data_IF_116040914952
#
_entry.id   IF_116040914952
#
_cell.length_a   1.000
_cell.length_b   1.000
_cell.length_c   1.000
_cell.angle_alpha   90.00
_cell.angle_beta   90.00
_cell.angle_gamma   90.00
#
_symmetry.space_group_name_H-M   'P 1'
#
loop_
_entity.id
_entity.type
_entity.pdbx_description
1 polymer ?
#
# COMPACT_ATOMS: atom_id res chain seq x y z
N UNK A 1 71.61 -23.20 -12.32
CA UNK A 1 72.97 -23.45 -13.12
C UNK A 1 72.46 -23.83 -14.55
N UNK A 2 72.87 -23.45 -15.86
CA UNK A 2 73.20 -22.40 -16.64
C UNK A 2 72.78 -22.66 -17.75
N UNK A 3 72.49 -22.05 -19.07
CA UNK A 3 72.72 -20.14 -19.28
C UNK A 3 71.36 -19.80 -20.08
N UNK A 4 71.15 -18.48 -20.45
CA UNK A 4 70.15 -18.01 -21.47
C UNK A 4 71.39 -17.52 -22.78
N UNK A 5 71.01 -17.50 -23.76
CA UNK A 5 70.75 -16.11 -24.71
C UNK A 5 70.67 -15.98 -25.74
N UNK A 6 69.91 -14.79 -26.04
CA UNK A 6 70.18 -14.16 -27.20
C UNK A 6 70.10 -14.22 -29.03
N UNK A 7 69.75 -13.64 -29.90
CA UNK A 7 68.44 -12.87 -30.16
C UNK A 7 68.80 -12.45 -31.72
N UNK A 8 67.46 -12.08 -32.54
CA UNK A 8 67.73 -11.24 -33.90
C UNK A 8 68.02 -12.11 -35.04
N UNK A 9 67.70 -11.81 -35.84
CA UNK A 9 67.45 -10.97 -37.23
C UNK A 9 67.74 -11.31 -38.48
N UNK A 10 66.72 -11.25 -39.32
CA UNK A 10 66.32 -10.92 -40.68
C UNK A 10 67.32 -11.57 -41.74
N UNK A 11 66.28 -11.74 -42.52
CA UNK A 11 66.84 -11.66 -44.48
C UNK A 11 65.11 -12.14 -45.18
N UNK A 12 64.23 -11.48 -46.00
CA UNK A 12 64.39 -10.78 -47.28
C UNK A 12 63.99 -11.70 -48.69
N UNK A 13 63.65 -10.30 -49.69
CA UNK A 13 63.25 -11.44 -50.80
C UNK A 13 62.03 -12.10 -51.46
N UNK A 14 61.38 -12.31 -52.14
CA UNK A 14 61.70 -10.94 -53.13
C UNK A 14 60.45 -11.68 -54.10
N UNK A 15 59.05 -11.14 -54.71
CA UNK A 15 58.79 -11.68 -56.50
C UNK A 15 57.46 -10.40 -56.55
N UNK A 16 57.49 -10.24 -57.41
CA UNK A 16 56.38 -9.56 -58.36
C UNK A 16 56.58 -9.89 -60.09
N UNK A 17 55.73 -9.40 -60.70
CA UNK A 17 54.14 -9.46 -60.87
C UNK A 17 53.58 -10.59 -62.45
N UNK A 18 52.68 -9.80 -62.92
CA UNK A 18 52.28 -8.77 -63.68
C UNK A 18 50.84 -8.41 -63.59
N UNK A 19 50.28 -7.26 -64.29
CA UNK A 19 48.97 -6.74 -64.36
C UNK A 19 47.80 -6.51 -64.81
N UNK A 20 46.88 -6.19 -65.12
CA UNK A 20 45.48 -5.68 -65.51
C UNK A 20 45.11 -4.44 -65.20
N UNK A 21 44.52 -3.46 -65.85
CA UNK A 21 44.25 -2.19 -65.48
C UNK A 21 43.17 -1.38 -66.22
N UNK A 22 41.88 -0.68 -65.56
CA UNK A 22 41.49 0.18 -66.17
C UNK A 22 39.97 -0.93 -66.52
N UNK A 23 38.99 0.53 -66.62
CA UNK A 23 38.79 1.99 -66.99
C UNK A 23 36.80 2.06 -66.05
N UNK A 24 36.64 3.56 -66.00
CA UNK A 24 35.87 4.40 -65.54
C UNK A 24 34.08 4.10 -66.26
N UNK A 25 32.87 4.13 -65.95
CA UNK A 25 31.76 4.74 -66.53
C UNK A 25 30.44 4.24 -66.01
N UNK A 26 29.82 5.08 -65.12
CA UNK A 26 28.66 6.05 -65.11
C UNK A 26 27.61 5.96 -66.07
N UNK A 27 26.29 5.67 -65.29
CA UNK A 27 24.95 5.77 -65.47
C UNK A 27 23.59 5.04 -65.78
N UNK A 28 22.93 4.53 -65.77
CA UNK A 28 21.62 5.07 -65.17
C UNK A 28 20.33 3.99 -64.92
N UNK A 29 19.60 4.58 -64.23
CA UNK A 29 18.30 3.75 -63.27
C UNK A 29 17.53 3.32 -64.68
N UNK A 30 16.73 1.75 -64.07
CA UNK A 30 15.46 1.56 -64.45
C UNK A 30 14.74 1.12 -63.46
N UNK A 31 14.21 1.12 -63.21
CA UNK A 31 13.37 0.80 -61.51
C UNK A 31 12.78 -1.06 -62.06
N UNK A 32 12.78 -1.31 -61.00
CA UNK A 32 11.93 -2.88 -60.97
C UNK A 32 11.68 -2.93 -59.19
N UNK A 33 10.63 -2.19 -59.11
CA UNK A 33 10.01 -1.93 -57.60
C UNK A 33 8.73 -3.46 -57.70
N UNK A 34 9.59 -4.32 -58.09
CA UNK A 34 8.64 -5.86 -58.61
C UNK A 34 9.26 -7.14 -58.11
N UNK A 35 9.90 -7.22 -56.91
CA UNK A 35 10.40 -8.15 -56.14
C UNK A 35 10.61 -8.39 -55.12
N UNK A 36 10.80 -7.11 -54.06
CA UNK A 36 10.98 -7.01 -52.67
C UNK A 36 10.17 -7.84 -51.55
N UNK A 37 8.61 -8.24 -52.51
CA UNK A 37 7.62 -8.47 -51.52
C UNK A 37 7.47 -10.20 -51.73
N UNK A 38 8.27 -11.09 -52.82
CA UNK A 38 8.41 -12.61 -52.33
C UNK A 38 8.90 -13.27 -51.61
N UNK A 39 9.92 -12.68 -50.62
CA UNK A 39 10.87 -13.42 -49.63
C UNK A 39 10.50 -13.11 -48.40
N UNK A 40 9.65 -12.46 -48.31
CA UNK A 40 9.26 -12.41 -46.51
C UNK A 40 8.34 -13.78 -46.22
N UNK A 41 8.63 -14.71 -46.85
CA UNK A 41 7.87 -15.96 -46.45
C UNK A 41 8.81 -17.66 -46.79
N UNK A 42 9.59 -16.98 -46.17
CA UNK A 42 10.08 -17.90 -45.43
C UNK A 42 10.77 -18.61 -44.38
N UNK A 43 10.32 -19.06 -43.14
CA UNK A 43 10.11 -19.72 -41.87
C UNK A 43 11.60 -20.27 -41.67
N UNK A 44 12.20 -19.97 -40.58
CA UNK A 44 13.01 -19.99 -39.41
C UNK A 44 13.51 -22.39 -40.20
N UNK A 45 14.31 -22.14 -40.62
CA UNK A 45 15.24 -23.67 -40.42
C UNK A 45 16.57 -23.72 -39.89
N UNK A 46 17.05 -24.29 -39.47
CA UNK A 46 18.54 -24.39 -38.16
C UNK A 46 19.28 -25.35 -39.44
N UNK A 47 20.37 -24.35 -39.77
CA UNK A 47 21.90 -25.00 -39.94
C UNK A 47 23.03 -24.49 -39.19
N UNK A 48 24.05 -25.22 -38.96
CA UNK A 48 25.70 -24.82 -38.44
C UNK A 48 26.29 -24.51 -40.05
N UNK A 49 27.05 -23.59 -39.66
CA UNK A 49 28.34 -23.81 -40.64
C UNK A 49 28.97 -22.57 -40.18
N UNK A 50 30.54 -22.94 -40.27
CA UNK A 50 31.76 -22.37 -39.39
C UNK A 50 32.20 -21.16 -40.37
N UNK A 51 32.62 -19.52 -40.10
CA UNK A 51 33.28 -19.01 -40.67
C UNK A 51 33.65 -18.00 -39.88
N UNK A 52 35.07 -17.63 -38.67
CA UNK A 52 35.75 -16.95 -38.20
C UNK A 52 35.29 -15.32 -38.83
N UNK A 53 34.57 -14.22 -38.36
CA UNK A 53 34.96 -12.96 -38.28
C UNK A 53 34.65 -12.36 -37.06
N UNK A 54 35.28 -11.75 -36.35
CA UNK A 54 34.60 -10.37 -35.49
C UNK A 54 33.90 -10.45 -34.53
N UNK A 55 34.28 -10.98 -33.18
CA UNK A 55 33.62 -11.09 -32.00
C UNK A 55 33.26 -9.64 -31.29
N UNK A 56 31.94 -9.12 -32.02
CA UNK A 56 31.18 -8.51 -31.02
C UNK A 56 30.38 -9.10 -30.43
N UNK A 57 30.41 -9.57 -29.27
CA UNK A 57 29.62 -10.43 -28.29
C UNK A 57 28.88 -9.11 -28.14
N UNK A 58 28.25 -8.65 -28.70
CA UNK A 58 26.76 -7.98 -28.33
C UNK A 58 26.08 -9.04 -27.48
N UNK A 59 26.02 -8.25 -25.87
CA UNK A 59 25.63 -9.83 -24.53
C UNK A 59 23.87 -9.62 -25.24
N UNK A 60 23.43 -10.93 -25.97
CA UNK A 60 22.22 -10.94 -25.94
C UNK A 60 21.31 -11.27 -24.96
N UNK A 61 20.67 -10.35 -24.43
CA UNK A 61 19.87 -10.40 -23.47
C UNK A 61 18.57 -11.20 -24.02
N UNK A 62 18.58 -12.87 -23.08
CA UNK A 62 17.84 -13.79 -23.03
C UNK A 62 16.61 -13.25 -22.24
N UNK A 63 15.14 -12.69 -22.46
CA UNK A 63 14.28 -12.68 -21.93
C UNK A 63 13.85 -13.79 -21.65
N UNK A 64 13.35 -14.03 -20.42
CA UNK A 64 12.23 -14.73 -19.79
C UNK A 64 10.87 -14.64 -20.43
N UNK A 65 10.39 -15.99 -21.30
CA UNK A 65 8.86 -15.50 -21.59
C UNK A 65 7.92 -15.54 -19.65
N UNK A 66 6.80 -14.99 -20.24
CA UNK A 66 5.39 -14.93 -19.47
C UNK A 66 5.17 -13.85 -18.14
N UNK A 67 5.86 -12.93 -18.61
CA UNK A 67 5.49 -11.65 -17.89
C UNK A 67 4.70 -10.93 -19.20
N UNK A 68 3.46 -10.74 -19.07
CA UNK A 68 2.73 -9.41 -19.73
C UNK A 68 3.10 -8.10 -18.82
N UNK A 69 3.25 -7.14 -20.32
CA UNK A 69 2.94 -5.57 -20.07
C UNK A 69 2.29 -4.58 -20.44
N UNK A 70 1.19 -4.48 -19.35
CA UNK A 70 0.28 -3.77 -20.05
C UNK A 70 0.28 -2.25 -19.06
N UNK A 71 -0.33 -1.16 -20.15
CA UNK A 71 -0.72 0.23 -19.58
C UNK A 71 -1.40 0.14 -18.82
N UNK A 72 -2.03 0.35 -17.41
CA UNK A 72 -2.74 0.15 -16.78
C UNK A 72 -3.40 1.59 -15.97
N UNK A 73 -2.67 2.25 -15.66
CA UNK A 73 -2.88 3.85 -15.77
C UNK A 73 -1.73 4.29 -16.45
N UNK A 74 -2.74 5.93 -17.34
CA UNK A 74 -1.93 6.51 -18.28
C UNK A 74 -2.05 8.19 -17.72
N UNK A 75 -1.13 8.63 -16.97
CA UNK A 75 -0.90 10.49 -16.64
C UNK A 75 -0.67 11.62 -17.79
N UNK A 76 -0.82 10.65 -19.04
CA UNK A 76 -0.45 11.96 -19.98
C UNK A 76 -1.60 12.86 -20.17
N UNK A 77 -2.68 12.66 -20.36
CA UNK A 77 -3.58 12.86 -20.50
C UNK A 77 -4.02 14.14 -19.32
N UNK A 78 -4.25 13.73 -18.01
CA UNK A 78 -4.12 14.12 -17.09
C UNK A 78 -3.41 15.24 -16.43
N UNK A 79 -2.24 15.07 -17.21
CA UNK A 79 -1.36 16.32 -16.45
C UNK A 79 -0.59 15.61 -15.31
N UNK A 80 -0.75 14.61 -14.95
CA UNK A 80 0.04 13.77 -13.67
C UNK A 80 1.43 12.77 -14.12
N UNK A 81 2.59 13.00 -13.76
CA UNK A 81 3.46 12.76 -13.46
C UNK A 81 4.53 11.90 -12.42
N UNK A 82 3.61 10.49 -12.40
CA UNK A 82 4.02 9.36 -11.45
C UNK A 82 5.57 9.12 -11.38
N UNK A 83 5.80 9.06 -10.05
CA UNK A 83 7.11 9.01 -9.46
C UNK A 83 7.49 7.72 -8.73
N UNK A 84 6.18 7.72 -7.49
CA UNK A 84 6.56 6.81 -7.08
C UNK A 84 4.74 6.07 -6.91
N UNK A 85 4.69 4.56 -6.50
CA UNK A 85 3.42 4.51 -5.83
C UNK A 85 3.55 3.59 -4.78
N UNK A 86 2.59 3.46 -4.05
CA UNK A 86 2.32 2.39 -3.05
C UNK A 86 1.10 2.38 -2.65
N UNK A 87 0.63 0.42 -2.39
CA UNK A 87 -1.05 0.01 -2.13
C UNK A 87 -1.42 0.63 -0.69
N UNK A 88 -2.40 0.73 -1.03
CA UNK A 88 -2.68 1.01 0.64
C UNK A 88 -3.03 -0.43 1.43
N UNK A 89 -2.98 -0.18 2.61
CA UNK A 89 -2.84 -1.07 3.33
C UNK A 89 -4.16 -2.51 3.19
N UNK A 90 -5.36 -1.66 2.73
CA UNK A 90 -6.54 -2.80 2.84
C UNK A 90 -6.17 -3.00 1.30
N UNK A 91 -5.57 -3.13 0.43
CA UNK A 91 -5.65 -3.15 -1.12
C UNK A 91 -6.86 -2.33 -1.95
N UNK A 92 -7.64 -1.48 -1.49
CA UNK A 92 -8.39 -1.01 -2.35
C UNK A 92 -8.00 0.20 -3.19
N UNK A 93 -7.08 0.96 -2.70
CA UNK A 93 -6.16 2.10 -3.33
C UNK A 93 -4.76 2.01 -4.00
N UNK A 94 -4.61 2.51 -4.93
CA UNK A 94 -3.10 2.94 -5.13
C UNK A 94 -3.35 4.28 -4.89
N UNK A 95 -1.82 4.69 -4.48
CA UNK A 95 -1.49 5.73 -3.92
C UNK A 95 -0.75 6.61 -4.88
N UNK A 96 -0.48 7.41 -5.82
CA UNK A 96 0.24 8.02 -6.39
C UNK A 96 1.30 9.30 -6.28
N UNK A 97 2.68 9.17 -6.30
CA UNK A 97 2.85 10.46 -5.83
C UNK A 97 3.56 11.13 -7.40
N UNK A 98 2.79 12.18 -7.48
CA UNK A 98 3.22 12.58 -8.38
C UNK A 98 3.82 14.40 -8.46
N UNK A 99 5.54 13.36 -8.31
CA UNK A 99 6.80 14.52 -8.17
C UNK A 99 7.08 15.92 -8.73
N UNK A 100 6.60 16.23 -9.91
CA UNK A 100 6.62 17.33 -10.37
C UNK A 100 5.72 18.51 -10.26
N UNK A 101 4.91 18.04 -10.13
CA UNK A 101 2.96 18.48 -9.34
C UNK A 101 3.69 18.91 -7.75
N UNK A 102 3.92 17.89 -7.09
CA UNK A 102 4.17 17.85 -5.69
C UNK A 102 2.90 17.71 -5.39
N UNK A 103 1.96 16.72 -5.59
CA UNK A 103 0.77 16.15 -5.67
C UNK A 103 0.83 14.75 -4.97
N UNK A 104 -0.09 14.34 -4.34
CA UNK A 104 -0.74 12.84 -4.20
C UNK A 104 -2.09 12.19 -4.82
N UNK A 105 -1.67 11.54 -5.27
CA UNK A 105 -3.21 11.07 -5.72
C UNK A 105 -3.73 9.68 -5.29
N UNK A 106 -4.86 9.60 -5.48
CA UNK A 106 -5.49 7.62 -4.98
C UNK A 106 -6.28 7.12 -6.04
N UNK A 107 -5.93 6.32 -6.50
CA UNK A 107 -6.99 5.83 -7.86
C UNK A 107 -7.72 4.55 -7.10
N UNK A 108 -8.48 4.42 -7.28
CA UNK A 108 -9.61 3.02 -6.61
C UNK A 108 -9.07 1.63 -7.50
N UNK A 109 -8.53 0.50 -7.00
CA UNK A 109 -8.24 -1.03 -7.52
C UNK A 109 -9.94 -1.26 -7.69
N UNK A 110 -9.87 -2.32 -8.83
CA UNK A 110 -8.94 -2.77 -9.59
C UNK A 110 -8.45 -1.09 -10.45
N UNK A 111 -7.29 -1.04 -11.11
CA UNK A 111 -6.62 -0.63 -11.99
C UNK A 111 -7.12 -0.34 -13.51
N UNK A 112 -7.95 1.02 -13.97
CA UNK A 112 -8.27 0.61 -15.21
C UNK A 112 -7.67 1.73 -16.14
N UNK A 113 -7.55 1.98 -17.29
CA UNK A 113 -6.58 3.10 -18.48
C UNK A 113 -7.50 4.28 -17.97
N UNK A 114 -8.58 4.19 -17.65
CA UNK A 114 -9.52 5.53 -16.89
C UNK A 114 -9.70 5.58 -16.18
N UNK A 115 -9.14 5.01 -14.88
CA UNK A 115 -9.08 5.50 -13.45
C UNK A 115 -9.34 6.97 -13.58
N UNK A 116 -10.16 7.32 -12.32
CA UNK A 116 -10.56 8.57 -12.11
C UNK A 116 -9.18 8.79 -10.72
N UNK A 117 -7.97 9.18 -11.01
CA UNK A 117 -7.29 9.86 -9.61
C UNK A 117 -7.63 10.91 -8.55
N UNK A 118 -8.02 10.47 -7.47
CA UNK A 118 -8.65 11.58 -6.48
C UNK A 118 -7.26 12.38 -6.00
N UNK A 119 -7.03 13.95 -5.82
CA UNK A 119 -6.69 14.45 -5.47
C UNK A 119 -6.61 14.20 -3.66
N UNK A 120 -5.30 13.70 -3.45
CA UNK A 120 -5.25 13.86 -1.51
C UNK A 120 -4.67 14.99 -1.00
N UNK A 121 -3.78 15.17 -1.24
CA UNK A 121 -2.65 16.51 -0.92
C UNK A 121 -2.04 16.76 -1.81
N UNK A 122 -1.98 18.63 -1.70
CA UNK A 122 -1.12 19.67 -2.47
C UNK A 122 -2.14 20.67 -3.12
N UNK A 123 -1.60 20.91 -4.29
CA UNK A 123 -2.31 21.86 -5.14
C UNK A 123 -2.90 21.84 -6.22
N UNK A 124 -4.42 22.15 -6.71
CA UNK A 124 -4.54 21.66 -8.31
C UNK A 124 -3.75 22.58 -9.33
N UNK A 125 -3.38 23.61 -9.04
CA UNK A 125 -2.15 24.37 -9.91
C UNK A 125 -0.51 23.95 -9.47
N UNK A 126 -0.86 22.68 -8.72
CA UNK A 126 0.88 22.52 -8.37
C UNK A 126 1.82 23.38 -7.71
N UNK A 127 0.95 24.24 -7.04
CA UNK A 127 2.25 24.94 -6.03
C UNK A 127 3.44 24.27 -5.32
N UNK A 128 4.42 25.00 -5.32
CA UNK A 128 5.45 24.17 -4.37
C UNK A 128 5.91 25.05 -3.52
N UNK A 129 6.27 24.25 -2.61
CA UNK A 129 6.73 25.00 -0.94
C UNK A 129 6.81 24.21 0.38
N UNK A 130 6.89 25.14 1.18
CA UNK A 130 7.41 24.32 2.44
C UNK A 130 5.92 25.00 3.57
N UNK A 131 5.15 24.20 3.35
CA UNK A 131 3.81 24.36 4.48
C UNK A 131 3.02 23.40 5.07
N UNK A 132 2.86 23.66 6.00
CA UNK A 132 1.78 22.92 7.17
C UNK A 132 0.74 23.13 7.09
N UNK A 133 -0.52 22.10 7.39
CA UNK A 133 -1.48 22.40 7.69
C UNK A 133 -2.79 21.60 6.73
N UNK A 134 -3.87 21.79 6.40
CA UNK A 134 -4.69 21.10 5.65
C UNK A 134 -4.78 20.52 4.67
N UNK A 135 -4.94 18.65 3.71
CA UNK A 135 -4.43 18.50 2.75
C UNK A 135 -4.44 19.60 1.29
N UNK A 136 -5.33 20.27 1.55
CA UNK A 136 -5.42 21.35 0.07
C UNK A 136 -4.87 22.80 0.19
N UNK A 137 -4.16 23.44 1.54
CA UNK A 137 -3.19 24.15 1.65
C UNK A 137 -2.20 24.09 2.10
N UNK A 138 -1.66 22.53 2.47
CA UNK A 138 -0.36 22.28 2.81
C UNK A 138 0.33 22.41 1.05
N UNK A 139 1.81 22.16 1.20
CA UNK A 139 2.89 22.56 0.24
C UNK A 139 4.07 21.52 0.22
N UNK A 140 4.27 21.14 -1.01
CA UNK A 140 5.52 20.23 -0.93
C UNK A 140 6.52 20.77 -2.27
N UNK A 141 7.87 19.87 -2.48
CA UNK A 141 8.53 20.65 -3.56
C UNK A 141 9.28 19.23 -3.71
N UNK A 142 8.85 18.88 -5.25
CA UNK A 142 9.53 17.74 -5.37
C UNK A 142 9.62 16.43 -4.83
N UNK A 143 8.23 15.93 -4.14
CA UNK A 143 8.01 14.53 -3.30
C UNK A 143 8.82 13.94 -4.38
N UNK A 144 9.34 12.40 -4.12
CA UNK A 144 10.20 11.18 -3.91
C UNK A 144 9.92 10.22 -3.82
N UNK A 145 10.07 10.09 -2.29
CA UNK A 145 9.32 8.69 -1.64
C UNK A 145 8.61 9.00 -1.25
N UNK A 146 7.62 7.43 -0.74
CA UNK A 146 6.70 7.43 -0.52
C UNK A 146 6.57 5.92 0.32
N UNK A 147 5.46 6.21 2.18
CA UNK A 147 5.28 5.42 2.46
C UNK A 147 3.91 5.07 3.16
N UNK A 148 3.20 4.01 3.81
CA UNK A 148 2.15 4.07 4.47
C UNK A 148 2.10 3.34 5.69
N UNK A 149 1.74 3.98 7.04
CA UNK A 149 1.78 3.04 8.03
C UNK A 149 0.47 2.00 8.21
N UNK A 150 0.64 1.60 9.70
CA UNK A 150 -0.83 0.30 9.61
C UNK A 150 -1.73 1.22 10.05
N UNK A 151 -1.57 2.51 10.42
CA UNK A 151 -2.92 3.25 10.46
C UNK A 151 -3.19 4.00 9.36
N UNK A 152 -2.96 3.93 8.05
CA UNK A 152 -3.46 4.84 6.50
C UNK A 152 -2.37 5.97 6.89
N UNK A 153 -1.31 6.54 7.48
CA UNK A 153 -1.04 7.80 7.55
C UNK A 153 0.17 7.43 6.34
N UNK A 154 0.52 8.52 5.39
CA UNK A 154 1.31 8.68 4.28
C UNK A 154 2.88 8.97 4.68
N UNK A 155 3.89 8.69 4.81
CA UNK A 155 5.03 9.57 4.75
C UNK A 155 5.34 9.75 3.53
N UNK A 156 6.26 10.94 3.31
CA UNK A 156 6.56 11.75 1.72
C UNK A 156 8.04 12.14 2.07
N UNK A 157 8.84 11.65 1.18
CA UNK A 157 10.67 12.54 1.38
C UNK A 157 10.06 13.27 0.21
N UNK A 158 9.94 14.63 1.36
CA UNK A 158 9.80 16.08 0.56
C UNK A 158 11.01 16.50 -0.18
N UNK A 159 11.84 16.05 -0.97
CA UNK A 159 13.23 16.02 -1.32
C UNK A 159 13.59 17.87 -1.20
N UNK A 160 13.40 18.23 -2.08
CA UNK A 160 13.68 19.89 -2.63
C UNK A 160 13.51 20.79 -1.15
N UNK A 161 12.83 20.08 -0.11
CA UNK A 161 12.14 20.81 0.91
C UNK A 161 13.62 20.00 2.24
N UNK A 162 13.99 19.10 1.80
CA UNK A 162 14.96 18.30 3.01
C UNK A 162 14.00 17.77 3.94
N UNK A 163 13.08 17.32 3.97
CA UNK A 163 12.00 17.21 5.41
C UNK A 163 11.15 15.72 4.99
N UNK A 164 10.90 15.47 5.43
CA UNK A 164 10.07 14.19 5.95
C UNK A 164 8.49 15.25 6.47
N UNK A 165 7.67 14.56 5.42
CA UNK A 165 6.20 14.94 5.57
C UNK A 165 4.93 13.68 5.77
N UNK A 166 4.32 13.79 6.94
CA UNK A 166 3.42 13.00 7.43
C UNK A 166 2.24 13.75 7.03
N UNK A 167 1.11 12.81 6.31
CA UNK A 167 -0.15 12.99 5.83
C UNK A 167 -1.06 12.12 6.69
N UNK A 168 -2.22 12.98 7.31
CA UNK A 168 -3.17 12.34 7.85
C UNK A 168 -4.39 13.01 7.26
N UNK A 169 -5.58 12.43 8.43
CA UNK A 169 -7.23 13.10 8.15
C UNK A 169 -6.83 14.53 9.06
N UNK A 170 -5.74 15.01 9.61
CA UNK A 170 -5.37 16.16 10.18
C UNK A 170 -5.04 17.36 9.56
N UNK A 171 -4.15 16.45 8.20
CA UNK A 171 -3.33 17.34 7.43
C UNK A 171 -2.14 16.84 7.37
N UNK A 172 -1.46 17.87 6.64
CA UNK A 172 0.20 17.80 7.11
C UNK A 172 1.24 18.34 7.49
N UNK A 173 1.83 17.72 7.96
CA UNK A 173 2.88 18.12 8.94
C UNK A 173 4.10 17.75 8.70
N UNK A 174 5.18 18.61 9.27
CA UNK A 174 6.31 18.12 9.04
C UNK A 174 7.08 17.27 10.25
N UNK A 175 7.46 16.24 10.21
CA UNK A 175 8.26 15.24 11.10
C UNK A 175 9.60 15.73 11.19
N UNK A 176 10.27 15.65 9.99
CA UNK A 176 11.86 15.44 10.28
C UNK A 176 11.79 16.95 9.48
N UNK A 177 13.10 17.59 9.73
CA UNK A 177 13.47 18.41 8.93
C UNK A 177 15.21 18.52 8.94
N UNK A 178 15.79 19.21 7.69
CA UNK A 178 16.86 19.36 7.79
C UNK A 178 17.49 20.46 7.96
N UNK A 179 16.87 21.86 8.92
CA UNK A 179 17.34 22.96 9.35
C UNK A 179 15.96 23.77 10.42
N UNK A 180 16.40 24.72 10.85
CA UNK A 180 15.75 25.49 12.10
C UNK A 180 14.17 25.66 12.10
N UNK A 181 14.38 23.82 12.99
CA UNK A 181 13.00 23.79 13.89
C UNK A 181 13.31 25.37 14.62
N UNK A 182 12.13 26.10 14.99
CA UNK A 182 11.98 27.40 15.61
C UNK A 182 12.29 27.00 17.01
N UNK A 183 12.98 25.60 17.58
CA UNK A 183 13.58 25.52 19.19
C UNK A 183 14.50 24.23 18.94
N UNK A 184 14.89 23.86 17.95
CA UNK A 184 15.84 23.00 18.18
C UNK A 184 17.37 22.80 17.70
N UNK A 185 18.66 22.35 17.98
CA UNK A 185 19.43 22.54 18.07
C UNK A 185 19.96 22.75 16.33
N UNK A 186 21.50 23.73 15.89
CA UNK A 186 21.77 23.47 14.90
C UNK A 186 22.95 22.61 14.88
N UNK A 187 21.95 21.52 14.64
CA UNK A 187 22.97 20.11 14.25
C UNK A 187 22.87 19.77 12.80
N UNK A 188 24.10 20.17 12.22
CA UNK A 188 24.24 19.99 10.81
C UNK A 188 24.13 18.57 10.39
N UNK A 189 24.24 17.44 11.37
CA UNK A 189 24.16 15.98 11.28
C UNK A 189 22.67 15.64 11.10
N UNK A 190 21.56 16.42 11.23
CA UNK A 190 20.67 16.27 11.29
C UNK A 190 19.93 16.69 9.90
N UNK A 191 20.24 17.16 8.75
CA UNK A 191 19.99 17.68 7.31
C UNK A 191 19.85 16.45 6.94
N UNK A 192 18.57 15.96 5.85
CA UNK A 192 18.63 14.90 4.95
C UNK A 192 19.60 16.44 3.74
N UNK A 193 19.32 15.06 2.59
CA UNK A 193 20.29 15.80 1.45
C UNK A 193 18.88 15.99 0.61
N UNK A 194 19.06 16.41 -0.92
CA UNK A 194 17.68 16.85 -1.72
C UNK A 194 17.64 15.28 -2.72
N UNK A 195 18.83 14.35 -2.13
CA UNK A 195 18.14 12.83 -2.66
C UNK A 195 18.23 11.73 -1.96
N UNK A 196 17.11 11.53 -0.90
CA UNK A 196 16.62 10.82 -0.18
C UNK A 196 15.31 10.11 -0.60
N UNK A 197 15.42 8.89 0.17
CA UNK A 197 13.83 8.08 -0.11
C UNK A 197 13.53 7.33 1.15
N UNK A 198 12.29 6.80 1.62
CA UNK A 198 11.85 6.07 3.02
C UNK A 198 10.85 5.05 2.62
N UNK A 199 11.29 3.98 3.66
CA UNK A 199 10.23 3.01 3.45
C UNK A 199 9.24 2.98 4.81
N UNK A 200 8.43 2.33 5.19
CA UNK A 200 7.57 1.77 6.87
C UNK A 200 8.13 0.33 6.69
N UNK A 201 8.74 0.45 8.46
CA UNK A 201 8.97 -0.67 9.08
C UNK A 201 7.86 -1.35 10.18
N UNK A 202 7.02 -2.11 9.59
CA UNK A 202 6.02 -2.26 10.42
C UNK A 202 6.54 -2.57 11.97
N UNK A 203 7.34 -3.53 11.90
CA UNK A 203 7.44 -4.73 13.45
C UNK A 203 8.34 -3.87 13.93
N UNK A 204 8.85 -2.63 13.65
CA UNK A 204 9.92 -1.70 14.43
C UNK A 204 8.61 -0.57 14.77
N UNK A 205 7.65 0.01 13.84
CA UNK A 205 7.61 1.32 14.01
C UNK A 205 8.34 2.21 13.68
N UNK A 206 9.17 2.09 12.46
CA UNK A 206 9.77 3.32 12.38
C UNK A 206 10.10 3.41 10.54
N UNK A 207 10.43 4.25 10.20
CA UNK A 207 10.82 4.64 9.39
C UNK A 207 12.48 5.03 8.70
N UNK A 208 12.44 4.14 7.68
CA UNK A 208 14.07 3.79 7.56
C UNK A 208 14.50 4.85 6.29
N UNK A 209 15.50 5.57 6.43
CA UNK A 209 15.32 6.53 5.01
C UNK A 209 16.52 6.41 4.53
N UNK A 210 16.93 6.32 3.48
CA UNK A 210 17.98 5.89 2.63
C UNK A 210 18.43 7.29 2.19
N UNK A 211 19.21 8.27 2.69
CA UNK A 211 19.95 9.19 2.42
C UNK A 211 21.03 9.64 1.37
N UNK A 212 20.81 9.34 0.35
CA UNK A 212 21.86 8.94 -0.85
C UNK A 212 23.02 9.94 -0.42
N UNK A 213 22.91 11.13 -0.42
CA UNK A 213 23.18 12.59 -1.17
C UNK A 213 23.90 12.55 0.38
N UNK A 214 24.30 11.86 1.58
CA UNK A 214 24.69 11.98 2.65
C UNK A 214 25.56 10.33 2.68
N UNK A 215 25.02 9.50 2.18
CA UNK A 215 25.47 8.30 2.18
C UNK A 215 25.39 7.30 3.59
N UNK A 216 24.02 7.37 3.92
CA UNK A 216 23.70 6.99 5.40
C UNK A 216 21.84 6.52 5.34
N UNK A 217 21.93 5.67 6.20
CA UNK A 217 20.99 4.82 6.67
C UNK A 217 20.10 5.57 7.70
N UNK A 218 18.84 6.58 7.87
CA UNK A 218 18.89 6.61 8.99
C UNK A 218 17.08 5.99 9.39
N UNK A 219 17.49 6.28 10.85
CA UNK A 219 15.90 5.61 11.23
C UNK A 219 15.70 6.36 12.39
N UNK A 220 14.03 6.56 12.14
CA UNK A 220 13.28 7.46 12.75
C UNK A 220 11.76 7.05 12.98
N UNK A 221 11.94 6.49 14.45
CA UNK A 221 10.52 6.06 15.38
C UNK A 221 9.61 6.12 15.27
N UNK A 222 8.77 6.02 14.69
CA UNK A 222 7.29 6.91 14.94
C UNK A 222 6.99 6.87 16.17
N UNK A 223 5.35 7.51 16.84
CA UNK A 223 4.78 7.39 17.81
C UNK A 223 4.00 6.05 17.75
N UNK A 224 3.74 5.10 18.68
CA UNK A 224 3.09 4.08 19.12
C UNK A 224 1.74 4.25 18.32
N UNK A 225 0.68 5.36 18.61
CA UNK A 225 -0.39 5.82 17.35
C UNK A 225 -0.65 5.81 15.89
N UNK A 226 0.75 5.74 15.12
CA UNK A 226 1.17 5.89 14.10
C UNK A 226 0.89 4.23 13.53
N UNK A 227 1.44 3.18 14.64
CA UNK A 227 1.31 1.65 14.46
C UNK A 227 0.62 1.01 15.26
N UNK A 228 -0.60 1.36 16.00
CA UNK A 228 -1.70 0.80 16.89
C UNK A 228 -2.70 0.77 15.48
N UNK A 229 -3.04 -0.17 14.85
CA UNK A 229 -4.06 -0.74 14.39
C UNK A 229 -5.43 -0.05 15.17
N UNK A 230 -5.97 0.54 14.37
CA UNK A 230 -7.55 0.99 14.35
C UNK A 230 -8.15 -0.24 14.67
N UNK A 231 -8.04 -1.36 15.10
CA UNK A 231 -8.80 -2.34 15.60
C UNK A 231 -10.11 -1.49 16.23
N UNK A 232 -11.22 -1.84 15.65
CA UNK A 232 -12.66 -1.03 16.63
C UNK A 232 -12.46 -1.22 17.93
N UNK A 233 -12.39 -0.41 18.57
CA UNK A 233 -12.55 -0.81 20.42
C UNK A 233 -13.09 -2.22 20.36
N UNK A 234 -12.82 -3.02 21.00
CA UNK A 234 -12.85 -4.12 21.56
C UNK A 234 -13.86 -3.81 22.70
N UNK A 235 -14.54 -3.02 22.77
CA UNK A 235 -15.46 -2.02 23.94
C UNK A 235 -16.54 -2.55 22.79
N UNK A 236 -16.99 -2.58 21.71
CA UNK A 236 -18.06 -2.83 21.07
C UNK A 236 -18.24 -4.90 21.49
N UNK A 237 -17.27 -5.48 20.88
CA UNK A 237 -17.51 -6.96 21.64
C UNK A 237 -18.12 -7.45 23.46
N UNK A 238 -17.55 -6.36 24.25
CA UNK A 238 -18.49 -6.37 25.72
C UNK A 238 -19.83 -6.16 25.76
N UNK A 239 -19.71 -4.58 24.78
CA UNK A 239 -21.40 -4.52 24.92
C UNK A 239 -22.07 -5.39 23.84
N UNK A 240 -22.21 -5.75 22.59
CA UNK A 240 -22.28 -6.92 21.91
C UNK A 240 -22.36 -7.73 22.65
N UNK A 241 -21.42 -8.50 23.15
CA UNK A 241 -21.68 -10.07 23.97
C UNK A 241 -22.78 -9.71 25.47
N UNK A 242 -22.72 -8.70 25.96
CA UNK A 242 -23.53 -8.28 26.93
C UNK A 242 -25.00 -7.85 26.68
N UNK A 243 -25.08 -7.28 25.58
CA UNK A 243 -26.44 -7.39 24.84
C UNK A 243 -27.20 -8.60 24.28
N UNK A 244 -26.17 -9.65 24.08
CA UNK A 244 -26.77 -10.99 23.65
C UNK A 244 -27.20 -11.73 24.38
N UNK A 245 -26.49 -11.55 25.62
CA UNK A 245 -26.46 -12.77 26.99
C UNK A 245 -27.84 -11.90 27.59
N UNK A 246 -28.38 -10.55 27.99
CA UNK A 246 -29.35 -10.22 27.72
C UNK A 246 -30.51 -10.49 26.86
N UNK A 247 -30.44 -10.45 25.70
CA UNK A 247 -31.72 -10.70 24.93
C UNK A 247 -32.02 -12.51 25.03
N UNK A 248 -30.88 -12.99 24.70
CA UNK A 248 -31.12 -14.42 25.53
C UNK A 248 -31.99 -14.73 26.73
N UNK A 249 -31.37 -14.22 27.63
CA UNK A 249 -32.43 -14.33 28.70
C UNK A 249 -33.30 -13.65 28.38
N UNK A 250 -33.59 -12.99 28.16
CA UNK A 250 -35.28 -12.36 27.38
C UNK A 250 -36.09 -13.34 27.01
N UNK A 251 -35.32 -13.73 25.96
CA UNK A 251 -36.23 -14.40 24.87
C UNK A 251 -36.77 -15.88 25.85
N UNK A 252 -35.43 -16.09 26.21
CA UNK A 252 -35.60 -17.29 27.06
C UNK A 252 -37.04 -17.27 28.16
N UNK A 253 -37.05 -16.09 29.04
CA UNK A 253 -37.54 -15.72 29.95
C UNK A 253 -39.19 -16.00 29.22
N UNK A 254 -39.46 -15.13 28.22
CA UNK A 254 -40.54 -15.04 27.22
C UNK A 254 -41.01 -16.31 26.27
N UNK A 255 -40.19 -16.76 26.46
CA UNK A 255 -40.22 -18.64 26.07
C UNK A 255 -41.09 -19.36 27.00
N UNK A 256 -40.41 -19.10 27.89
CA UNK A 256 -41.04 -20.18 29.59
C UNK A 256 -42.22 -19.75 30.10
N UNK A 257 -42.44 -18.24 29.90
CA UNK A 257 -44.43 -17.50 30.10
C UNK A 257 -45.17 -18.27 29.13
N UNK A 258 -44.40 -17.86 27.97
CA UNK A 258 -45.05 -18.65 26.97
C UNK A 258 -45.51 -19.94 26.58
N UNK A 259 -44.73 -21.35 27.18
CA UNK A 259 -44.63 -22.12 27.34
C UNK A 259 -45.57 -22.52 27.96
N UNK A 260 -45.32 -21.77 29.42
CA UNK A 260 -46.31 -22.05 30.90
C UNK A 260 -47.84 -21.44 30.79
N UNK A 261 -48.28 -20.60 29.85
CA UNK A 261 -49.29 -20.14 29.34
C UNK A 261 -50.04 -21.04 28.41
N UNK A 262 -49.19 -21.91 27.25
CA UNK A 262 -50.26 -22.89 26.24
C UNK A 262 -50.36 -23.91 27.44
N UNK A 263 -49.52 -24.30 28.34
CA UNK A 263 -49.54 -25.69 28.73
C UNK A 263 -51.21 -25.20 29.68
N UNK A 264 -51.30 -24.00 29.86
CA UNK A 264 -52.44 -23.97 31.08
C UNK A 264 -53.78 -23.91 30.56
N UNK A 265 -53.58 -23.56 28.95
CA UNK A 265 -55.09 -23.32 28.45
C UNK A 265 -55.24 -24.89 27.82
N UNK A 266 -54.13 -25.98 27.69
CA UNK A 266 -54.22 -27.33 27.19
C UNK A 266 -54.68 -28.41 28.49
N UNK A 267 -54.53 -27.47 29.68
CA UNK A 267 -54.15 -28.49 31.00
C UNK A 267 -56.07 -28.43 31.61
N UNK A 268 -56.81 -27.81 30.84
CA UNK A 268 -58.08 -27.20 31.61
C UNK A 268 -59.21 -28.05 30.21
N UNK A 269 -58.52 -28.96 29.94
CA UNK A 269 -59.60 -29.79 28.60
C UNK A 269 -59.55 -31.81 29.47
N UNK A 270 -59.12 -31.91 30.57
CA UNK A 270 -58.94 -32.78 31.27
C UNK A 270 -59.35 -32.77 32.97
N UNK A 271 -60.89 -32.58 33.13
CA UNK A 271 -61.43 -33.59 34.02
C UNK A 271 -62.78 -34.11 33.60
N UNK A 272 -62.52 -35.04 33.05
CA UNK A 272 -63.89 -36.16 33.05
C UNK A 272 -63.91 -36.17 34.19
N UNK A 273 -65.67 -36.50 34.78
CA UNK A 273 -66.54 -37.00 35.98
C UNK A 273 -65.30 -37.56 36.85
N UNK A 274 -65.59 -37.12 37.98
CA UNK A 274 -65.98 -38.10 39.22
C UNK A 274 -66.79 -37.39 40.49
N UNK A 275 -67.70 -38.32 40.26
CA UNK A 275 -68.49 -37.88 41.45
C UNK A 275 -67.92 -38.68 42.82
N UNK A 276 -67.66 -37.93 44.06
CA UNK A 276 -67.69 -38.28 45.21
C UNK A 276 -68.48 -37.56 46.24
N UNK A 277 -70.01 -37.44 46.77
CA UNK A 277 -69.87 -37.98 48.03
C UNK A 277 -70.10 -37.23 48.82
N UNK A 278 -70.67 -36.37 49.32
CA UNK A 278 -70.56 -35.25 51.05
C UNK A 278 -70.20 -36.01 52.43
N UNK A 279 -70.20 -35.35 53.36
CA UNK A 279 -70.74 -35.00 54.52
C UNK A 279 -69.48 -33.74 55.47
N UNK A 280 -70.11 -33.27 56.38
CA UNK A 280 -69.53 -31.57 56.69
C UNK A 280 -69.55 -31.52 58.38
N UNK A 281 -68.54 -30.33 58.60
CA UNK A 281 -68.31 -30.30 60.31
C UNK A 281 -66.93 -30.10 60.03
N UNK A 282 -66.02 -29.08 60.56
CA UNK A 282 -66.68 -28.15 62.09
C UNK A 282 -65.54 -27.03 61.82
N UNK A 283 -66.49 -25.68 62.13
CA UNK A 283 -65.51 -24.82 63.44
C UNK A 283 -64.28 -23.73 63.11
N UNK A 284 -64.33 -22.46 63.68
CA UNK A 284 -63.56 -20.94 63.63
C UNK A 284 -62.79 -21.64 65.23
N UNK A 285 -61.79 -20.76 65.44
CA UNK A 285 -61.02 -19.27 65.62
C UNK A 285 -59.57 -19.82 66.47
N UNK A 286 -58.78 -18.69 66.61
CA UNK A 286 -58.47 -17.12 66.22
C UNK A 286 -56.58 -16.64 66.68
N UNK A 287 -56.38 -15.88 66.04
CA UNK A 287 -54.87 -15.73 66.91
C UNK A 287 -53.57 -15.94 66.15
N UNK A 288 -52.41 -15.03 65.93
CA UNK A 288 -52.26 -13.35 66.64
C UNK A 288 -50.71 -13.33 65.55
N UNK A 289 -50.77 -11.99 65.70
CA UNK A 289 -49.82 -10.83 65.77
C UNK A 289 -48.88 -10.60 64.61
N UNK A 290 -48.46 -9.16 63.82
CA UNK A 290 -47.53 -9.02 63.61
C UNK A 290 -46.04 -8.48 63.81
N UNK A 291 -44.86 -8.06 63.64
CA UNK A 291 -44.77 -6.87 63.48
C UNK A 291 -44.21 -6.28 62.43
N UNK A 292 -44.21 -4.78 62.41
CA UNK A 292 -43.23 -4.35 60.69
C UNK A 292 -42.28 -3.52 61.01
N UNK A 293 -41.34 -3.47 60.25
CA UNK A 293 -39.71 -2.43 60.54
C UNK A 293 -40.04 -1.07 60.00
N UNK A 294 -39.22 -1.00 61.15
CA UNK A 294 -39.31 0.70 60.96
C UNK A 294 -38.28 1.33 59.71
N UNK A 295 -38.88 2.59 59.37
CA UNK A 295 -37.98 3.43 58.67
C UNK A 295 -37.71 4.37 59.36
N UNK A 296 -36.21 4.58 58.79
CA UNK A 296 -35.24 5.76 58.97
C UNK A 296 -35.13 6.77 58.35
N UNK A 297 -34.89 8.17 58.87
CA UNK A 297 -35.34 9.12 58.37
C UNK A 297 -33.68 10.01 57.28
N UNK A 298 -34.25 10.61 56.84
CA UNK A 298 -33.13 11.24 55.90
C UNK A 298 -32.49 13.15 56.64
N UNK A 299 -31.27 13.03 56.62
CA UNK A 299 -31.08 14.37 57.30
C UNK A 299 -30.03 14.94 55.95
N UNK A 300 -30.61 16.24 55.69
CA UNK A 300 -29.53 17.39 54.86
C UNK A 300 -28.73 18.05 55.62
N UNK A 301 -28.04 18.82 55.25
CA UNK A 301 -27.24 19.68 53.94
C UNK A 301 -25.90 19.18 54.21
#
# INVERSE_FOLDING_TARGET
LIFMFLFCGLSSVSAKPPPVKIVSGLVTNVASILWKWLWSLQTSTTTTTTTKSGLSSRSMVKYESGYNIETVFDGSKLGIEPYAIEVSPNGEELIVLDSENSNIHKISMPLSKYGKPKLVSGSQEGYIGHVDGKLKEARMNRPRGLAIDDSGNIYVADTKNMAIRKISDDGISTIAAGGRWSGGSKEESMRFSDDFDLIYVSSSCSLLVIDRGNQMIREIQLHDHDCSHHEPPADTDLHLGTALLVAAGFFGYMLALLVRRVRSLFSSSRHDNKRYVAKPNMTVAPYQRYPRPVRQPLIPP
#
